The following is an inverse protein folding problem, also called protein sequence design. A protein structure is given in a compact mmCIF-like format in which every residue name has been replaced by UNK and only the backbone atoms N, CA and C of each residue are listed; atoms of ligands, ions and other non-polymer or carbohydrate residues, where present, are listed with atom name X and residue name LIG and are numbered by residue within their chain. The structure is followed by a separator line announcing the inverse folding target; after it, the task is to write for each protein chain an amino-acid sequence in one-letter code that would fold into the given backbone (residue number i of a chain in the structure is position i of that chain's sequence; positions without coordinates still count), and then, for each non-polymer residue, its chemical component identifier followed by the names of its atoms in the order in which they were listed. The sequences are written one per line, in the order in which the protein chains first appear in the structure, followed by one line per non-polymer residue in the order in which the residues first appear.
data_IF_361228454555
#
_entry.id   IF_361228454555
#
_cell.length_a   1.000
_cell.length_b   1.000
_cell.length_c   1.000
_cell.angle_alpha   90.00
_cell.angle_beta   90.00
_cell.angle_gamma   90.00
#
_symmetry.space_group_name_H-M   'P 1'
#
loop_
_entity.id
_entity.type
_entity.pdbx_description
1 polymer ?
#
# COMPACT_ATOMS: atom_id res chain seq x y z
N UNK A 1 -7.39 -4.10 8.28
CA UNK A 1 -6.08 -4.23 8.85
C UNK A 1 -4.75 -2.85 8.21
N UNK A 2 -4.51 -2.66 9.09
CA UNK A 2 -2.87 -1.70 8.83
C UNK A 2 -1.79 -2.21 9.59
N UNK A 3 -0.66 -2.10 8.58
CA UNK A 3 0.43 -3.09 8.67
C UNK A 3 1.00 -2.79 10.20
N UNK A 4 1.04 -1.39 10.46
CA UNK A 4 1.96 -1.28 11.69
C UNK A 4 1.21 0.53 11.90
N UNK A 5 1.65 1.07 13.31
CA UNK A 5 1.47 1.80 13.66
C UNK A 5 2.38 3.30 13.44
N UNK A 6 3.12 3.20 12.41
CA UNK A 6 4.25 4.00 11.92
C UNK A 6 3.82 4.49 10.71
N UNK A 7 3.38 3.78 9.92
CA UNK A 7 3.26 4.32 8.26
C UNK A 7 1.57 4.26 7.61
N UNK A 8 1.33 5.17 7.46
CA UNK A 8 -0.41 5.21 6.55
C UNK A 8 -0.35 4.53 5.42
N UNK A 9 -0.76 4.20 5.16
CA UNK A 9 -0.91 3.20 3.77
C UNK A 9 -2.06 3.47 2.68
N UNK A 10 -2.08 3.96 1.61
CA UNK A 10 -3.56 3.43 0.69
C UNK A 10 -3.91 2.28 0.65
N UNK A 11 -5.47 1.87 0.27
CA UNK A 11 -6.12 0.55 0.49
C UNK A 11 -5.32 0.09 -0.65
N UNK A 12 -4.52 -1.29 -0.35
CA UNK A 12 -4.02 -2.10 -0.65
C UNK A 12 -4.11 -3.86 -0.70
N UNK A 13 -3.70 -4.47 -1.12
CA UNK A 13 -3.63 -6.19 -1.03
C UNK A 13 -2.67 -6.74 -1.40
N UNK A 14 -1.76 -7.66 -0.57
CA UNK A 14 -0.92 -7.92 -0.89
C UNK A 14 -1.08 -9.28 -0.77
N UNK A 15 -0.46 -10.12 -2.89
CA UNK A 15 -0.74 -11.59 -2.80
C UNK A 15 1.05 -11.95 -2.54
N UNK A 16 1.13 -13.27 -2.61
CA UNK A 16 2.42 -13.97 -3.16
C UNK A 16 2.52 -14.48 -4.18
N UNK A 17 3.74 -14.20 -5.24
CA UNK A 17 4.06 -14.29 -6.30
C UNK A 17 3.69 -15.57 -6.88
N UNK A 18 3.58 -16.79 -6.02
CA UNK A 18 2.85 -18.05 -6.50
C UNK A 18 1.59 -18.29 -6.80
N UNK A 19 0.85 -17.27 -5.83
CA UNK A 19 -0.66 -17.45 -5.75
C UNK A 19 -1.35 -16.24 -6.84
N UNK A 20 -0.39 -15.37 -7.04
CA UNK A 20 -1.48 -13.86 -7.83
C UNK A 20 -1.84 -14.13 -8.95
N UNK A 21 -1.93 -15.56 -9.76
CA UNK A 21 -2.56 -16.00 -10.88
C UNK A 21 -4.15 -16.75 -10.38
N UNK A 22 -4.49 -16.46 -9.05
CA UNK A 22 -5.86 -17.33 -8.46
C UNK A 22 -6.37 -16.31 -7.78
N UNK A 23 -5.71 -15.35 -7.12
CA UNK A 23 -6.01 -14.18 -6.15
C UNK A 23 -6.25 -12.77 -7.14
N UNK A 24 -5.32 -12.88 -8.32
CA UNK A 24 -5.63 -11.01 -8.84
C UNK A 24 -6.98 -11.28 -9.17
N UNK A 25 -7.72 -11.62 -10.00
CA UNK A 25 -9.19 -11.48 -10.38
C UNK A 25 -10.10 -11.33 -9.05
N UNK A 26 -9.54 -11.67 -8.10
CA UNK A 26 -10.76 -11.55 -6.88
C UNK A 26 -10.00 -10.21 -6.38
N UNK A 27 -8.87 -9.92 -6.01
CA UNK A 27 -8.00 -8.97 -5.54
C UNK A 27 -8.77 -7.50 -6.42
N UNK A 28 -8.93 -7.53 -7.34
CA UNK A 28 -8.95 -6.08 -8.45
C UNK A 28 -10.49 -5.59 -8.53
N UNK A 29 -11.22 -6.63 -7.78
CA UNK A 29 -12.87 -6.52 -7.12
C UNK A 29 -12.77 -5.63 -5.85
N UNK A 30 -11.68 -5.37 -5.35
CA UNK A 30 -12.42 -5.40 -3.56
C UNK A 30 -12.03 -3.67 -3.84
N UNK A 31 -11.90 -2.79 -4.97
CA UNK A 31 -11.81 -1.83 -5.09
C UNK A 31 -10.42 -0.77 -4.34
N UNK A 32 -9.33 -1.51 -4.19
CA UNK A 32 -8.28 -1.20 -3.60
C UNK A 32 -6.64 0.14 -4.51
N UNK A 33 -6.30 0.96 -3.97
CA UNK A 33 -5.67 1.17 -5.10
C UNK A 33 -4.30 0.60 -5.56
N UNK A 34 -3.82 -0.20 -4.94
CA UNK A 34 -2.36 -1.06 -5.31
C UNK A 34 -2.91 -2.37 -5.09
N UNK A 35 -2.49 -3.64 -5.86
CA UNK A 35 -1.96 -4.63 -5.94
C UNK A 35 -0.81 -4.66 -5.77
N UNK A 36 0.10 -5.45 -4.44
CA UNK A 36 1.54 -5.47 -4.81
C UNK A 36 1.94 -6.96 -4.48
N UNK A 37 2.54 -7.62 -5.89
CA UNK A 37 2.98 -8.82 -5.58
C UNK A 37 4.03 -9.07 -4.94
N UNK A 38 4.23 -9.86 -3.85
CA UNK A 38 5.50 -9.83 -3.06
C UNK A 38 6.18 -11.20 -3.31
N UNK A 39 7.26 -10.86 -2.89
CA UNK A 39 8.29 -12.40 -3.59
C UNK A 39 7.92 -13.67 -2.16
N UNK A 40 8.59 -14.98 -2.33
CA UNK A 40 7.99 -15.53 -1.01
C UNK A 40 8.73 -15.36 -0.02
N UNK A 41 8.29 -15.03 1.18
CA UNK A 41 9.27 -15.24 1.81
C UNK A 41 9.10 -15.77 3.63
N UNK A 42 9.92 -15.87 4.61
CA UNK A 42 9.07 -16.80 5.71
C UNK A 42 8.74 -15.78 6.58
N UNK A 43 8.28 -14.80 6.47
CA UNK A 43 7.53 -14.04 6.84
C UNK A 43 6.28 -13.65 6.87
N UNK A 44 6.21 -14.18 5.53
CA UNK A 44 4.93 -14.37 5.04
C UNK A 44 4.07 -16.13 5.08
N UNK A 45 5.18 -16.57 5.13
CA UNK A 45 4.87 -18.16 5.40
C UNK A 45 4.06 -18.55 6.87
N UNK A 46 4.17 -17.47 7.75
CA UNK A 46 3.54 -17.90 9.15
C UNK A 46 2.11 -16.83 9.41
N UNK A 47 1.99 -16.17 7.98
CA UNK A 47 0.17 -15.22 8.08
C UNK A 47 -0.54 -16.31 7.83
N UNK A 48 -2.09 -15.97 8.63
CA UNK A 48 -3.05 -16.42 8.30
C UNK A 48 -3.37 -16.76 7.05
N UNK A 49 -3.19 -15.52 6.29
CA UNK A 49 -3.95 -15.69 4.96
C UNK A 49 -2.43 -16.91 4.10
N UNK A 50 -1.44 -16.61 4.02
CA UNK A 50 -0.92 -17.83 3.48
C UNK A 50 -1.13 -19.12 4.28
N UNK A 51 -1.34 -19.19 5.20
CA UNK A 51 -1.47 -21.20 5.44
C UNK A 51 -3.28 -21.41 4.72
N UNK A 52 -3.93 -20.04 4.88
CA UNK A 52 -5.80 -20.58 4.57
C UNK A 52 -5.52 -20.67 2.61
N UNK A 53 -4.55 -20.01 1.83
CA UNK A 53 -4.13 -19.90 0.40
C UNK A 53 -3.42 -21.47 0.58
N UNK A 54 -2.79 -22.14 1.07
CA UNK A 54 -2.21 -23.54 1.29
C UNK A 54 -3.07 -24.11 1.11
N UNK A 55 -4.18 -24.05 2.15
CA UNK A 55 -5.37 -24.88 2.14
C UNK A 55 -6.61 -24.96 1.22
N UNK A 56 -5.77 -24.41 -0.04
CA UNK A 56 -6.84 -24.11 -0.97
C UNK A 56 -8.17 -23.21 -0.54
N UNK A 57 -8.00 -22.16 0.47
CA UNK A 57 -9.33 -21.32 0.88
C UNK A 57 -8.75 -20.18 0.71
N UNK A 58 -9.31 -19.37 -0.67
CA UNK A 58 -8.69 -18.57 -1.56
C UNK A 58 -8.52 -17.00 -0.36
N UNK A 59 -8.26 -16.65 -0.07
CA UNK A 59 -7.60 -15.26 1.25
C UNK A 59 -7.16 -14.12 1.03
N UNK A 60 -7.43 -13.10 0.46
CA UNK A 60 -7.18 -11.50 0.37
C UNK A 60 -6.88 -11.11 1.88
N UNK A 61 -5.75 -10.47 2.05
CA UNK A 61 -5.32 -9.67 2.83
C UNK A 61 -5.86 -7.94 2.59
N UNK A 62 -6.39 -7.18 3.23
CA UNK A 62 -6.47 -5.90 2.73
C UNK A 62 -5.73 -5.00 3.88
N UNK A 63 -4.27 -4.29 3.56
CA UNK A 63 -3.76 -3.24 4.06
C UNK A 63 -4.41 -2.12 4.23
N UNK A 64 -4.80 -0.61 5.10
CA UNK A 64 -5.05 0.28 5.10
C UNK A 64 -4.95 0.87 5.80
N UNK A 65 -4.40 2.27 6.05
CA UNK A 65 -4.40 3.38 7.00
C UNK A 65 -3.32 3.20 7.69
N UNK A 66 -3.69 3.81 9.18
CA UNK A 66 -2.41 3.34 10.04
C UNK A 66 -3.40 2.91 11.61
N UNK A 67 -2.36 2.34 11.88
CA UNK A 67 -2.71 1.90 13.35
C UNK A 67 -3.13 2.48 14.36
N UNK A 68 -4.49 2.43 14.98
CA UNK A 68 -5.04 3.47 16.13
C UNK A 68 -6.24 4.60 15.77
N UNK A 69 -6.10 4.50 14.20
CA UNK A 69 -7.06 5.65 13.54
C UNK A 69 -8.06 5.01 12.23
N UNK A 70 -8.54 5.70 12.57
CA UNK A 70 -10.18 5.73 11.40
C UNK A 70 -10.53 6.29 10.40
N UNK A 71 -10.24 5.64 9.20
CA UNK A 71 -10.12 6.47 7.72
C UNK A 71 -11.38 6.66 7.22
N UNK A 72 -12.30 6.82 7.49
CA UNK A 72 -13.86 7.26 7.29
C UNK A 72 -13.71 6.85 5.15
N UNK A 73 -13.13 7.58 4.30
CA UNK A 73 -13.04 7.50 3.23
C UNK A 73 -12.57 6.28 2.86
N UNK A 74 -11.59 5.34 3.51
CA UNK A 74 -10.96 4.42 2.76
C UNK A 74 -11.69 2.89 3.11
N UNK A 75 -12.87 3.27 4.38
CA UNK A 75 -13.71 1.97 4.50
C UNK A 75 -14.63 2.23 3.80
N UNK A 76 -15.14 3.08 3.33
CA UNK A 76 -16.45 3.67 2.56
C UNK A 76 -15.81 2.88 1.24
N UNK A 77 -14.64 3.22 1.04
CA UNK A 77 -14.09 2.27 -0.58
C UNK A 77 -13.56 1.10 -0.61
N UNK A 78 -13.73 0.51 0.67
CA UNK A 78 -13.34 -1.21 0.67
C UNK A 78 -14.66 -1.57 0.93
N UNK A 79 -15.89 -0.72 1.37
CA UNK A 79 -17.12 -0.72 1.63
C UNK A 79 -17.63 -1.62 0.60
N UNK A 80 -17.32 -0.27 -0.57
CA UNK A 80 -18.05 -0.58 -1.91
C UNK A 80 -16.95 -1.37 -2.84
N UNK A 81 -15.82 -1.77 -2.43
CA UNK A 81 -15.09 -3.09 -2.85
C UNK A 81 -15.99 -4.33 -2.34
N UNK A 82 -15.87 -4.59 -1.12
CA UNK A 82 -17.13 -5.84 -0.63
C UNK A 82 -17.98 -6.27 -1.35
N UNK A 83 -18.93 -5.08 -1.70
CA UNK A 83 -20.00 -5.39 -2.68
C UNK A 83 -19.78 -5.72 -3.75
N UNK A 84 -18.99 -5.04 -4.64
CA UNK A 84 -18.52 -5.52 -5.58
C UNK A 84 -17.80 -7.27 -5.80
N UNK A 85 -17.25 -7.39 -4.49
CA UNK A 85 -16.43 -8.65 -5.09
C UNK A 85 -17.43 -10.01 -4.23
N UNK A 86 -18.42 -9.44 -3.12
CA UNK A 86 -19.61 -10.44 -3.21
C UNK A 86 -20.38 -10.29 -4.43
N UNK A 87 -21.01 -9.59 -5.08
CA UNK A 87 -21.39 -9.58 -7.00
C UNK A 87 -20.62 -10.69 -7.51
N UNK A 88 -20.01 -10.24 -7.69
CA UNK A 88 -18.86 -11.06 -8.99
C UNK A 88 -18.57 -12.60 -8.26
N UNK A 89 -18.60 -12.83 -7.17
CA UNK A 89 -18.31 -14.42 -6.60
C UNK A 89 -20.15 -15.10 -6.59
N UNK A 90 -20.82 -14.33 -7.23
CA UNK A 90 -22.18 -14.37 -6.97
C UNK A 90 -22.74 -15.06 -5.72
N UNK A 91 -22.54 -14.61 -4.92
CA UNK A 91 -22.92 -14.28 -3.21
C UNK A 91 -24.08 -13.60 -2.90
N UNK A 92 -23.84 -12.09 -3.79
CA UNK A 92 -24.88 -11.00 -3.73
C UNK A 92 -25.23 -10.96 -5.17
N UNK A 93 -26.94 -11.45 -5.61
CA UNK A 93 -27.32 -11.50 -6.59
C UNK A 93 -28.05 -10.58 -7.36
N UNK A 94 -28.44 -9.44 -6.45
CA UNK A 94 -29.39 -8.35 -6.88
C UNK A 94 -29.09 -6.79 -6.05
N UNK A 95 -28.18 -6.37 -6.32
CA UNK A 95 -27.51 -5.12 -5.72
C UNK A 95 -28.36 -3.95 -6.55
N UNK A 96 -28.72 -3.87 -7.31
CA UNK A 96 -29.16 -2.38 -8.13
C UNK A 96 -28.05 -2.21 -8.90
N UNK A 97 -27.43 -0.89 -8.84
CA UNK A 97 -26.35 -0.60 -9.39
C UNK A 97 -24.86 -0.73 -8.37
N UNK A 98 -24.03 -1.63 -9.28
CA UNK A 98 -22.90 -1.68 -8.32
C UNK A 98 -21.81 -0.28 -8.60
N UNK A 99 -20.99 0.21 -7.47
CA UNK A 99 -20.44 1.27 -8.15
C UNK A 99 -19.29 1.35 -8.90
N UNK A 100 -19.18 2.20 -9.43
CA UNK A 100 -17.77 1.91 -10.19
C UNK A 100 -16.30 1.98 -9.47
N UNK A 101 -15.62 0.76 -9.80
CA UNK A 101 -14.73 0.98 -9.29
C UNK A 101 -13.11 1.20 -10.49
N UNK A 102 -12.07 1.83 -9.67
CA UNK A 102 -11.22 2.02 -10.85
C UNK A 102 -10.02 1.29 -10.70
N UNK A 103 -9.58 0.87 -11.59
CA UNK A 103 -8.54 -0.43 -11.92
C UNK A 103 -7.12 -0.09 -11.10
N UNK A 104 -6.79 -1.20 -9.82
CA UNK A 104 -5.20 -0.67 -8.63
C UNK A 104 -4.39 -0.96 -9.54
N UNK A 105 -3.45 -0.11 -9.32
CA UNK A 105 -2.09 -0.18 -9.74
C UNK A 105 -1.56 -1.44 -9.23
N UNK A 106 -1.01 -2.26 -10.25
CA UNK A 106 -0.31 -3.54 -9.49
C UNK A 106 1.36 -3.57 -9.80
N UNK A 107 2.00 -3.78 -8.81
CA UNK A 107 3.18 -3.57 -8.58
C UNK A 107 3.98 -4.80 -8.42
N UNK A 108 4.84 -5.45 -9.00
CA UNK A 108 5.72 -6.13 -8.68
C UNK A 108 7.00 -6.17 -8.08
N UNK A 109 7.61 -7.03 -7.40
CA UNK A 109 8.60 -7.02 -6.42
C UNK A 109 9.65 -5.98 -6.47
N UNK A 110 10.29 -5.60 -7.89
CA UNK A 110 11.12 -5.47 -8.65
C UNK A 110 10.57 -3.32 -8.87
N UNK A 111 9.53 -3.39 -8.48
CA UNK A 111 8.68 -2.26 -8.85
C UNK A 111 8.50 -1.37 -7.57
N UNK A 112 8.87 -1.92 -6.37
CA UNK A 112 8.45 -0.94 -5.08
C UNK A 112 9.55 -0.18 -4.33
N UNK A 113 9.65 1.15 -4.50
CA UNK A 113 10.98 1.63 -4.35
C UNK A 113 10.55 1.79 -2.58
N UNK A 114 11.10 1.45 -2.13
CA UNK A 114 11.63 2.07 -0.58
C UNK A 114 11.86 3.02 -0.16
N UNK A 115 11.80 4.13 0.53
CA UNK A 115 12.33 5.34 0.76
C UNK A 115 12.52 5.30 2.30
N UNK A 116 13.67 5.09 2.83
CA UNK A 116 14.27 5.36 4.27
C UNK A 116 15.21 6.27 4.95
N UNK A 117 14.93 6.68 6.72
CA UNK A 117 16.14 7.21 6.78
C UNK A 117 17.40 6.96 7.41
N UNK A 118 17.98 7.92 6.98
CA UNK A 118 19.56 8.04 7.04
C UNK A 118 19.80 8.18 8.53
N UNK A 119 19.04 9.26 9.26
CA UNK A 119 19.25 9.94 10.13
C UNK A 119 18.19 9.61 11.60
N UNK A 120 18.41 9.66 12.81
CA UNK A 120 17.25 9.97 14.18
C UNK A 120 16.85 11.12 13.61
N UNK A 121 15.81 11.24 13.66
CA UNK A 121 15.17 12.68 13.80
C UNK A 121 13.74 12.71 13.63
N UNK A 122 12.66 13.72 13.42
CA UNK A 122 11.31 13.91 13.01
C UNK A 122 11.37 13.75 11.34
N UNK A 123 10.83 12.79 10.95
CA UNK A 123 10.31 13.15 9.38
C UNK A 123 8.86 14.05 9.31
N UNK A 124 8.88 15.16 8.36
CA UNK A 124 7.73 15.10 8.08
C UNK A 124 7.34 15.49 6.30
N UNK A 125 6.29 14.66 6.48
CA UNK A 125 5.86 14.55 5.20
C UNK A 125 4.99 15.72 4.39
N UNK A 126 5.30 15.96 3.09
CA UNK A 126 4.96 16.88 2.13
C UNK A 126 4.07 16.03 1.13
N UNK A 127 3.91 15.11 1.01
CA UNK A 127 3.00 14.69 0.14
C UNK A 127 2.18 13.65 0.19
N UNK A 128 0.87 13.94 -0.07
CA UNK A 128 -0.33 13.22 0.18
C UNK A 128 -0.27 11.80 -0.47
N UNK A 129 -0.45 10.93 -0.04
CA UNK A 129 -1.19 9.47 -0.19
C UNK A 129 -1.87 9.69 -1.29
N UNK A 130 -1.53 8.61 -2.43
CA UNK A 130 -2.38 8.20 -3.67
C UNK A 130 -2.35 8.97 -4.92
N UNK A 131 -1.10 9.61 -4.35
CA UNK A 131 -0.87 10.65 -6.24
C UNK A 131 0.33 10.03 -6.33
N UNK A 132 0.12 10.38 -8.08
CA UNK A 132 1.37 10.22 -8.79
C UNK A 132 2.28 11.03 -8.25
N UNK A 133 3.69 10.60 -7.64
CA UNK A 133 4.90 11.42 -8.08
C UNK A 133 5.95 11.05 -9.42
N UNK A 134 6.36 12.47 -9.41
CA UNK A 134 7.69 12.65 -10.69
C UNK A 134 9.05 11.92 -9.64
N UNK A 135 10.34 11.85 -10.41
CA UNK A 135 11.32 11.33 -10.67
C UNK A 135 11.88 12.72 -10.04
N UNK A 136 12.54 12.83 -8.62
CA UNK A 136 13.20 14.02 -7.77
C UNK A 136 12.23 14.70 -7.23
N UNK A 137 10.67 14.29 -7.11
CA UNK A 137 9.80 15.07 -6.44
C UNK A 137 9.98 14.49 -4.66
N UNK A 138 10.03 16.18 -3.91
CA UNK A 138 10.43 15.91 -2.70
C UNK A 138 9.00 15.23 -2.13
N UNK A 139 9.28 13.85 -0.90
CA UNK A 139 8.03 13.27 -0.60
C UNK A 139 8.28 13.55 0.76
N UNK A 140 9.23 14.45 1.84
CA UNK A 140 8.98 15.12 3.14
C UNK A 140 11.26 15.23 3.55
N UNK A 141 10.47 15.21 4.50
CA UNK A 141 12.08 15.60 5.12
C UNK A 141 12.58 14.90 6.80
N UNK A 142 13.69 14.84 6.91
CA UNK A 142 13.99 14.48 8.32
C UNK A 142 14.67 15.41 8.65
N UNK A 143 14.11 15.62 10.21
CA UNK A 143 14.62 16.95 10.66
C UNK A 143 15.59 16.67 12.15
N UNK A 144 16.15 17.30 11.97
CA UNK A 144 17.10 17.33 14.21
C UNK A 144 15.88 17.59 14.60
N UNK A 145 15.76 17.23 15.79
CA UNK A 145 14.84 16.93 17.20
C UNK A 145 15.46 17.80 17.84
N UNK A 146 16.58 18.41 17.99
CA UNK A 146 17.40 19.76 18.37
C UNK A 146 17.17 20.90 18.02
N UNK A 147 17.69 21.86 16.93
CA UNK A 147 17.66 22.37 16.61
C UNK A 147 16.92 22.61 15.31
N UNK A 148 15.97 21.93 14.87
CA UNK A 148 14.91 21.63 13.39
C UNK A 148 15.75 21.42 11.82
N UNK A 149 17.49 21.82 12.19
CA UNK A 149 17.98 21.73 10.79
C UNK A 149 17.18 20.23 10.09
N UNK A 150 17.44 20.68 8.97
CA UNK A 150 17.10 19.62 7.50
C UNK A 150 18.20 18.72 7.78
N UNK A 151 18.09 17.17 8.02
CA UNK A 151 19.69 16.41 8.17
C UNK A 151 18.96 15.30 6.76
N UNK A 152 17.84 15.34 6.19
CA UNK A 152 17.77 14.70 5.30
C UNK A 152 16.45 15.49 4.23
N UNK A 153 16.47 15.50 2.88
CA UNK A 153 14.96 15.75 1.96
C UNK A 153 15.31 14.11 1.24
N UNK A 154 13.96 13.77 1.61
CA UNK A 154 13.41 12.48 0.57
C UNK A 154 12.95 12.86 -0.45
N UNK A 155 13.58 12.89 -1.44
CA UNK A 155 13.11 12.26 -3.15
C UNK A 155 12.72 11.14 -3.13
N UNK A 156 11.53 11.04 -4.87
CA UNK A 156 11.43 9.77 -5.66
C UNK A 156 12.33 9.11 -6.30
N UNK A 157 12.99 8.41 -6.19
CA UNK A 157 14.11 8.04 -6.60
C UNK A 157 13.46 7.96 -8.50
N UNK A 158 12.11 7.43 -8.81
CA UNK A 158 11.55 7.41 -10.12
C UNK A 158 9.94 7.88 -9.59
N UNK A 159 9.43 7.98 -11.21
CA UNK A 159 7.86 8.18 -11.29
C UNK A 159 7.28 6.89 -10.78
N UNK A 160 6.43 7.20 -9.63
CA UNK A 160 5.66 5.94 -9.66
C UNK A 160 4.34 6.49 -8.96
N UNK A 161 3.46 5.86 -8.25
CA UNK A 161 2.70 5.90 -7.30
C UNK A 161 2.95 5.93 -5.99
N UNK A 162 2.56 6.96 -4.91
CA UNK A 162 2.65 7.00 -3.55
C UNK A 162 2.00 6.76 -2.91
N UNK A 163 2.15 5.30 -2.51
CA UNK A 163 1.05 4.41 -1.43
C UNK A 163 1.23 4.13 -0.21
N UNK A 164 2.30 4.30 0.52
CA UNK A 164 2.63 4.68 1.62
C UNK A 164 3.31 5.76 2.18
N UNK A 165 3.34 6.63 3.41
CA UNK A 165 3.80 7.76 3.61
C UNK A 165 3.76 7.69 5.25
N UNK A 166 4.95 8.18 5.91
CA UNK A 166 5.42 7.77 7.40
C UNK A 166 4.23 9.13 8.14
N UNK A 167 3.26 8.53 8.73
CA UNK A 167 2.56 9.14 10.00
C UNK A 167 2.88 9.73 10.53
N UNK A 168 3.63 9.24 11.54
CA UNK A 168 3.98 8.93 13.06
C UNK A 168 5.93 9.49 12.27
N UNK A 169 5.71 10.69 13.40
CA UNK A 169 7.50 11.63 13.03
C UNK A 169 8.69 11.02 13.54
N UNK A 170 8.86 10.34 14.39
CA UNK A 170 10.10 10.16 15.15
C UNK A 170 10.61 8.87 14.54
N UNK A 171 11.54 9.10 13.78
CA UNK A 171 12.47 8.19 12.89
C UNK A 171 13.71 8.06 13.45
N UNK A 172 14.05 6.57 13.32
CA UNK A 172 16.18 6.11 13.50
C UNK A 172 16.04 5.55 12.24
N UNK A 173 17.54 5.69 11.74
CA UNK A 173 18.39 5.32 10.49
C UNK A 173 17.84 3.88 10.03
N UNK A 174 17.53 3.75 9.24
CA UNK A 174 16.93 2.87 8.25
C UNK A 174 15.00 2.56 8.72
N UNK A 175 14.66 3.30 9.17
CA UNK A 175 13.42 3.32 9.40
C UNK A 175 12.72 3.81 7.95
N UNK A 176 11.06 3.02 7.73
CA UNK A 176 10.96 3.01 6.32
C UNK A 176 9.98 4.93 6.71
N UNK A 177 9.82 5.16 5.61
CA UNK A 177 9.51 6.92 5.47
C UNK A 177 8.36 6.34 4.56
N UNK A 178 8.78 6.06 3.42
CA UNK A 178 7.92 6.15 2.17
C UNK A 178 7.99 4.72 1.02
N UNK A 179 6.71 4.27 0.25
CA UNK A 179 6.70 3.23 -0.36
C UNK A 179 6.11 3.60 -1.82
N UNK A 180 6.85 3.69 -2.95
CA UNK A 180 6.28 4.34 -4.50
C UNK A 180 6.39 3.16 -5.26
N UNK A 181 5.08 2.70 -5.68
CA UNK A 181 5.14 1.60 -7.29
C UNK A 181 5.50 2.56 -8.13
N UNK A 182 6.66 1.83 -8.79
CA UNK A 182 7.43 2.76 -9.22
C UNK A 182 6.64 2.09 -11.37
N UNK A 183 6.67 3.06 -12.08
CA UNK A 183 5.95 2.95 -13.35
C UNK A 183 7.27 2.35 -14.43
N UNK A 184 6.84 1.68 -14.94
CA UNK A 184 8.07 1.01 -15.81
C UNK A 184 7.90 2.31 -16.86
N UNK A 185 9.12 2.79 -16.99
CA UNK A 185 9.20 3.63 -18.37
C UNK A 185 9.06 2.99 -19.74
N UNK A 186 8.29 1.98 -20.24
CA UNK A 186 7.59 1.57 -21.40
C UNK A 186 6.32 1.66 -21.32
N UNK A 187 5.12 2.24 -21.01
CA UNK A 187 4.35 2.21 -20.80
C UNK A 187 3.43 3.13 -20.94
N UNK A 188 2.85 3.95 -22.01
CA UNK A 188 2.00 5.30 -22.41
C UNK A 188 0.94 5.31 -21.60
#
# INVERSE_FOLDING_TARGET
HASNLHLKEAPQIRILDGLHKNLLPLAIQCNVDLIWVHPASPMFESTLGYNLNQARVKTLVIETGVGLRLHRKFADQLFQGMLNLLHHTGVLVDTGSLPKIDPPVIAHPSQVALLQSRYAGLFVGHSDLKKNVAKGEVIGEVLSATDGEVLQEVTAPESGFLFTVREHPLVYPGAPLARIALRDEGCP
#
